data_IF_045479633821
#
_entry.id   IF_045479633821
#
_cell.length_a   1.000
_cell.length_b   1.000
_cell.length_c   1.000
_cell.angle_alpha   90.00
_cell.angle_beta   90.00
_cell.angle_gamma   90.00
#
_symmetry.space_group_name_H-M   'P 1'
#
loop_
_entity.id
_entity.type
_entity.pdbx_description
1 polymer ?
#
# COMPACT_ATOMS: atom_id res chain seq x y z
N UNK A 1 10.60 8.13 2.28
CA UNK A 1 11.22 8.39 0.86
C UNK A 1 10.13 7.86 0.34
N UNK A 2 9.38 8.80 -0.20
CA UNK A 2 8.33 8.75 -1.45
C UNK A 2 7.85 9.30 -2.39
N UNK A 3 9.03 9.96 -2.77
CA UNK A 3 9.32 10.43 -4.24
C UNK A 3 10.02 8.99 -4.81
N UNK A 4 9.31 8.12 -5.62
CA UNK A 4 10.19 7.13 -6.42
C UNK A 4 10.39 8.28 -7.49
N UNK A 5 11.85 9.03 -7.26
CA UNK A 5 12.44 9.46 -8.30
C UNK A 5 13.29 8.38 -9.38
N UNK A 6 12.04 8.23 -9.96
CA UNK A 6 12.42 7.54 -11.36
C UNK A 6 13.50 8.35 -12.51
N UNK A 7 14.90 8.29 -12.34
CA UNK A 7 15.25 9.48 -12.93
C UNK A 7 15.07 9.34 -14.64
N UNK A 8 14.78 8.00 -14.93
CA UNK A 8 14.40 7.59 -16.47
C UNK A 8 13.25 8.27 -16.72
N UNK A 9 11.79 7.97 -16.11
CA UNK A 9 11.00 8.86 -16.06
C UNK A 9 11.00 9.97 -16.26
N UNK A 10 11.86 10.51 -15.09
CA UNK A 10 11.78 11.94 -15.35
C UNK A 10 12.61 12.76 -16.69
N UNK A 11 13.67 12.07 -17.09
CA UNK A 11 14.68 12.16 -18.10
C UNK A 11 14.00 12.19 -19.58
N UNK A 12 12.88 11.11 -19.19
CA UNK A 12 11.78 11.45 -20.70
C UNK A 12 10.66 12.39 -20.28
N UNK A 13 10.58 13.01 -19.20
CA UNK A 13 9.50 14.22 -19.15
C UNK A 13 8.20 13.85 -18.74
N UNK A 14 8.02 12.62 -18.53
CA UNK A 14 6.72 12.00 -18.11
C UNK A 14 6.01 12.40 -16.97
N UNK A 15 4.99 13.32 -17.21
CA UNK A 15 4.46 13.57 -15.71
C UNK A 15 4.28 12.45 -14.91
N UNK A 16 3.76 12.12 -13.26
CA UNK A 16 3.55 11.63 -12.33
C UNK A 16 2.49 12.34 -11.33
N UNK A 17 1.52 11.84 -11.63
CA UNK A 17 0.10 12.74 -10.96
C UNK A 17 -0.83 11.48 -10.00
N UNK A 18 -1.62 11.94 -9.53
CA UNK A 18 -2.82 11.18 -8.83
C UNK A 18 -4.00 11.30 -10.04
N UNK A 19 -4.09 9.98 -10.95
CA UNK A 19 -5.09 9.47 -12.28
C UNK A 19 -6.72 9.95 -12.11
N UNK A 20 -7.04 9.94 -10.79
CA UNK A 20 -8.51 10.91 -10.10
C UNK A 20 -8.43 11.62 -10.19
N UNK A 21 -7.41 12.56 -9.08
CA UNK A 21 -7.60 13.84 -8.43
C UNK A 21 -6.17 14.39 -9.19
N UNK A 22 -5.70 15.05 -10.09
CA UNK A 22 -4.63 15.26 -11.23
C UNK A 22 -4.13 16.83 -10.56
N UNK A 23 -4.87 17.28 -10.06
CA UNK A 23 -5.24 18.85 -9.76
C UNK A 23 -5.01 19.53 -8.31
N UNK A 24 -4.77 18.53 -7.52
CA UNK A 24 -5.20 18.40 -6.15
C UNK A 24 -3.95 17.35 -5.43
N UNK A 25 -3.00 17.53 -5.45
CA UNK A 25 -2.10 17.25 -5.40
C UNK A 25 -1.80 16.70 -3.09
N UNK A 26 -2.23 17.87 -2.46
CA UNK A 26 -2.80 17.94 -1.10
C UNK A 26 -4.48 17.33 -0.63
N UNK A 27 -4.99 16.03 -1.76
CA UNK A 27 -5.93 15.18 -0.83
C UNK A 27 -5.40 14.86 -0.02
N UNK A 28 -5.66 15.41 1.37
CA UNK A 28 -5.11 14.32 2.74
C UNK A 28 -5.67 12.99 2.98
N UNK A 29 -4.95 11.76 2.37
CA UNK A 29 -5.36 10.68 2.80
C UNK A 29 -4.46 10.65 4.17
N UNK A 30 -5.44 9.69 5.40
CA UNK A 30 -5.27 9.87 6.09
C UNK A 30 -3.99 8.60 6.47
N UNK A 31 -3.76 8.02 5.84
CA UNK A 31 -2.80 6.78 4.88
C UNK A 31 -1.77 7.20 4.32
N UNK A 32 -1.39 8.48 4.33
CA UNK A 32 -0.21 9.60 3.80
C UNK A 32 1.35 8.80 4.70
N UNK A 33 1.13 9.03 5.72
CA UNK A 33 2.42 7.96 6.31
C UNK A 33 2.07 7.08 7.58
N UNK A 34 3.13 6.24 7.62
CA UNK A 34 2.83 4.69 8.09
C UNK A 34 4.46 4.56 8.97
N UNK A 35 4.16 3.81 9.76
CA UNK A 35 5.43 3.09 10.70
C UNK A 35 5.10 1.64 10.11
N UNK A 36 6.29 1.21 10.01
CA UNK A 36 6.79 -0.46 9.49
C UNK A 36 7.68 -0.59 10.22
N UNK A 37 7.30 -1.55 11.75
CA UNK A 37 8.54 -1.34 12.06
C UNK A 37 8.41 -3.43 12.71
N UNK A 38 9.78 -4.21 12.67
CA UNK A 38 9.77 -5.50 13.28
C UNK A 38 10.07 -5.44 14.81
N UNK A 39 9.07 -5.86 15.51
CA UNK A 39 9.56 -5.65 16.97
C UNK A 39 9.54 -7.54 17.51
N UNK A 40 10.49 -7.47 18.96
CA UNK A 40 10.10 -8.34 19.66
C UNK A 40 9.14 -7.05 21.28
N UNK A 41 8.29 -8.85 21.82
CA UNK A 41 7.85 -8.32 23.19
C UNK A 41 8.72 -9.13 24.58
N UNK A 42 8.73 -7.99 25.66
CA UNK A 42 9.67 -8.85 27.03
C UNK A 42 9.16 -10.56 27.13
N UNK A 43 7.62 -10.83 26.62
CA UNK A 43 7.05 -12.24 26.86
C UNK A 43 6.11 -12.13 24.93
N UNK A 44 5.69 -13.42 24.93
CA UNK A 44 5.27 -14.01 23.51
C UNK A 44 3.47 -13.16 23.99
N UNK A 45 3.15 -12.05 23.06
CA UNK A 45 1.68 -12.32 23.06
C UNK A 45 0.93 -12.71 22.24
N UNK A 46 -0.33 -13.24 23.14
CA UNK A 46 -1.45 -13.92 22.15
C UNK A 46 -2.61 -13.35 21.06
N UNK A 47 -1.76 -13.39 20.57
CA UNK A 47 -2.47 -12.60 19.03
C UNK A 47 -3.07 -13.45 18.13
N UNK A 48 -4.22 -12.84 17.62
CA UNK A 48 -5.53 -13.94 17.30
C UNK A 48 -5.26 -13.99 15.75
N UNK A 49 -4.71 -15.56 15.45
CA UNK A 49 -4.41 -15.53 13.89
C UNK A 49 -3.17 -15.51 13.60
N UNK A 50 -2.88 -15.34 12.53
CA UNK A 50 -1.36 -14.70 11.57
C UNK A 50 -1.04 -13.36 11.30
N UNK A 51 -2.11 -12.59 11.43
CA UNK A 51 -2.61 -11.02 11.97
C UNK A 51 -3.76 -10.34 12.33
N UNK A 52 -3.41 -9.25 13.27
CA UNK A 52 -4.18 -9.16 14.17
C UNK A 52 -4.39 -7.56 13.62
N UNK A 53 -5.52 -6.79 13.04
CA UNK A 53 -5.72 -5.86 12.43
C UNK A 53 -6.76 -5.07 13.27
N UNK A 54 -6.51 -3.79 13.77
CA UNK A 54 -7.04 -2.52 14.26
C UNK A 54 -7.46 -1.66 13.35
N UNK A 55 -8.84 -1.30 13.17
CA UNK A 55 -8.72 -0.12 12.27
C UNK A 55 -9.82 1.05 12.96
N UNK A 56 -9.51 2.00 13.50
CA UNK A 56 -9.83 3.54 13.75
C UNK A 56 -10.02 4.17 12.86
N UNK A 57 -11.04 5.33 13.82
CA UNK A 57 -11.14 6.68 13.13
C UNK A 57 -10.19 7.31 12.31
N UNK A 58 -8.80 7.18 12.96
CA UNK A 58 -7.66 8.68 12.29
C UNK A 58 -6.90 7.38 12.01
N UNK A 59 -6.62 6.07 12.04
CA UNK A 59 -5.44 5.36 11.89
C UNK A 59 -6.33 3.88 11.72
N UNK A 60 -5.04 3.06 11.02
CA UNK A 60 -4.90 1.83 11.15
C UNK A 60 -3.82 1.38 11.83
N UNK A 61 -3.80 -0.42 12.42
CA UNK A 61 -2.58 -0.58 13.09
C UNK A 61 -2.70 -2.35 13.17
N UNK A 62 -1.66 -2.73 12.56
CA UNK A 62 -1.37 -4.26 12.31
C UNK A 62 -0.55 -4.56 12.91
N UNK A 63 -0.77 -6.12 13.44
CA UNK A 63 0.66 -6.80 13.77
C UNK A 63 0.29 -8.12 13.53
N UNK A 64 1.29 -8.69 12.54
CA UNK A 64 1.47 -9.92 12.10
C UNK A 64 2.92 -10.66 12.82
N UNK A 65 2.70 -11.92 13.03
CA UNK A 65 3.63 -13.25 13.18
C UNK A 65 4.58 -12.79 12.04
N UNK A 66 5.77 -12.88 12.40
CA UNK A 66 6.73 -13.29 11.18
C UNK A 66 7.42 -14.52 11.39
N UNK A 67 7.69 -15.32 10.40
CA UNK A 67 8.32 -16.62 10.69
C UNK A 67 9.77 -16.44 10.00
N UNK A 68 10.79 -15.74 11.25
CA UNK A 68 12.00 -15.84 10.59
C UNK A 68 12.63 -17.16 10.84
N UNK A 69 13.98 -17.32 9.83
CA UNK A 69 14.39 -18.84 9.58
C UNK A 69 14.70 -19.18 11.57
N UNK A 70 14.40 -19.88 12.41
CA UNK A 70 15.29 -19.91 13.22
C UNK A 70 17.03 -20.06 12.93
N UNK A 71 17.61 -20.26 12.06
CA UNK A 71 19.23 -19.97 11.83
C UNK A 71 19.83 -19.15 12.48
N UNK A 72 19.31 -18.95 13.41
CA UNK A 72 19.80 -17.66 14.09
C UNK A 72 20.56 -16.56 13.99
N UNK A 73 19.81 -15.46 12.81
CA UNK A 73 19.99 -14.20 12.71
C UNK A 73 19.55 -13.71 14.32
N UNK A 74 21.31 -12.79 14.83
CA UNK A 74 21.82 -12.54 15.92
C UNK A 74 20.80 -10.68 16.03
N UNK A 75 19.49 -10.69 15.49
CA UNK A 75 18.99 -9.63 15.80
C UNK A 75 17.91 -9.46 16.74
N UNK A 76 16.97 -11.00 16.75
CA UNK A 76 16.13 -11.21 17.76
C UNK A 76 16.89 -11.84 19.28
N UNK A 77 17.47 -12.32 19.38
CA UNK A 77 18.28 -12.68 20.07
C UNK A 77 17.02 -14.26 20.78
N UNK A 78 16.32 -14.95 19.53
CA UNK A 78 15.87 -15.89 19.87
C UNK A 78 14.41 -15.68 20.14
N UNK A 79 13.89 -14.40 20.78
CA UNK A 79 12.51 -14.14 20.41
C UNK A 79 11.65 -14.10 18.88
N UNK A 80 10.31 -14.28 19.48
CA UNK A 80 9.33 -14.12 18.13
C UNK A 80 9.13 -12.84 17.94
N UNK A 81 9.38 -12.26 16.96
CA UNK A 81 9.41 -11.32 16.16
C UNK A 81 8.21 -10.98 15.62
N UNK A 82 7.57 -9.58 15.84
CA UNK A 82 6.34 -8.83 14.93
C UNK A 82 6.42 -8.56 14.30
N UNK A 83 5.74 -7.93 12.91
CA UNK A 83 5.55 -7.48 12.37
C UNK A 83 4.42 -5.96 12.69
N UNK A 84 4.95 -4.88 13.31
CA UNK A 84 4.02 -3.62 13.75
C UNK A 84 3.88 -3.16 12.28
N UNK A 85 2.42 -2.69 11.86
CA UNK A 85 2.39 -1.88 10.60
C UNK A 85 1.61 -0.83 11.46
N UNK A 86 1.26 0.55 10.82
CA UNK A 86 0.54 1.60 11.84
C UNK A 86 0.86 2.95 11.12
N UNK A 87 -0.40 3.58 10.90
CA UNK A 87 -0.54 4.46 10.39
C UNK A 87 -0.83 6.12 10.80
N UNK A 88 0.06 6.78 11.07
CA UNK A 88 0.28 7.83 11.75
C UNK A 88 -0.38 9.23 11.11
N UNK A 89 -1.41 9.34 11.33
CA UNK A 89 -2.57 10.62 11.40
C UNK A 89 -1.15 11.69 11.56
N UNK A 90 -1.07 13.18 9.90
CA UNK A 90 -0.70 14.30 9.96
C UNK A 90 -0.61 14.97 11.40
N UNK A 91 -1.98 15.07 11.54
CA UNK A 91 -2.14 15.48 12.81
C UNK A 91 -0.63 15.43 13.89
N UNK A 92 0.07 14.38 14.16
CA UNK A 92 1.21 13.54 15.08
C UNK A 92 2.31 13.81 15.00
N UNK A 93 1.83 14.39 13.29
CA UNK A 93 3.79 15.22 13.40
C UNK A 93 4.40 14.05 11.92
N UNK A 94 5.28 14.06 11.57
CA UNK A 94 5.80 13.32 10.68
C UNK A 94 6.91 11.71 11.92
N UNK A 95 6.56 11.06 11.44
CA UNK A 95 7.54 9.61 12.18
C UNK A 95 8.58 9.68 12.23
N UNK A 96 9.76 9.13 12.73
CA UNK A 96 10.62 9.17 13.09
C UNK A 96 11.12 8.27 11.56
N UNK A 97 12.39 8.70 11.00
CA UNK A 97 12.92 7.55 9.99
C UNK A 97 13.38 6.22 10.53
N UNK A 98 13.96 5.86 12.03
CA UNK A 98 14.24 4.63 12.85
C UNK A 98 13.39 4.83 14.21
N UNK A 99 12.47 3.78 14.46
CA UNK A 99 11.30 3.96 15.48
C UNK A 99 12.39 3.52 16.49
N UNK A 100 11.98 4.50 17.87
CA UNK A 100 12.64 3.48 18.46
C UNK A 100 11.68 2.60 19.71
N UNK A 101 12.07 2.00 20.48
CA UNK A 101 11.08 1.14 21.05
C UNK A 101 9.88 1.92 22.18
N UNK A 102 10.50 2.91 22.17
CA UNK A 102 9.62 4.19 23.09
C UNK A 102 8.36 4.43 21.97
N UNK A 103 8.28 4.42 20.95
CA UNK A 103 8.06 4.84 19.64
C UNK A 103 6.61 4.09 19.53
N UNK A 104 7.49 3.17 19.08
CA UNK A 104 6.87 1.71 18.88
C UNK A 104 5.47 1.25 19.66
N UNK A 105 5.83 1.44 21.65
CA UNK A 105 5.31 1.24 22.56
C UNK A 105 4.22 2.26 22.32
N UNK A 106 4.42 3.54 22.38
CA UNK A 106 3.48 4.51 22.30
C UNK A 106 2.68 4.21 21.41
N UNK A 107 3.01 3.65 19.73
CA UNK A 107 1.33 3.45 18.64
C UNK A 107 0.94 1.90 19.22
N UNK A 108 1.63 1.30 20.17
CA UNK A 108 0.37 0.31 20.62
C UNK A 108 -0.52 0.77 21.38
N UNK A 109 0.31 1.87 22.47
CA UNK A 109 -0.86 2.32 23.36
C UNK A 109 -1.87 3.43 22.49
N UNK A 110 -1.77 4.07 21.59
CA UNK A 110 -2.39 5.23 21.08
C UNK A 110 -3.67 4.58 20.29
N UNK A 111 -3.45 3.69 18.98
CA UNK A 111 -3.92 3.45 18.22
C UNK A 111 -4.00 1.59 18.05
N UNK A 112 -3.00 0.99 18.96
CA UNK A 112 -3.15 -0.45 19.19
C UNK A 112 -4.85 -0.80 20.06
N UNK A 113 -4.95 -2.70 20.01
CA UNK A 113 -5.41 -3.23 20.83
C UNK A 113 -5.27 -2.72 22.15
N UNK A 114 -6.34 -2.70 22.78
CA UNK A 114 -5.74 -2.72 24.63
C UNK A 114 -5.47 -4.31 25.61
N UNK A 115 -5.38 -5.37 24.79
CA UNK A 115 -4.97 -6.07 25.13
C UNK A 115 -3.40 -6.63 24.82
N UNK A 116 -2.88 -5.78 23.65
CA UNK A 116 -1.21 -5.42 23.90
C UNK A 116 -0.43 -4.17 24.76
N UNK A 117 -2.09 -3.42 25.37
CA UNK A 117 -1.28 -2.63 26.38
C UNK A 117 -0.04 -2.72 27.43
N UNK A 118 0.88 -2.14 27.36
CA UNK A 118 2.04 -1.91 28.73
C UNK A 118 1.51 -1.87 30.04
N UNK A 119 0.26 -0.89 29.44
CA UNK A 119 -0.45 -0.30 31.37
C UNK A 119 -1.12 -1.08 32.11
N UNK A 120 -1.12 -1.90 33.08
CA UNK A 120 -1.73 -3.00 33.88
C UNK A 120 -2.84 -2.24 34.14
N UNK A 121 -3.36 -1.21 34.06
CA UNK A 121 -4.79 -0.75 34.27
C UNK A 121 -6.01 -0.95 33.31
N UNK A 122 -5.19 -1.10 32.17
CA UNK A 122 -5.72 -1.65 30.45
C UNK A 122 -5.70 -2.94 30.27
N UNK A 123 -4.69 -3.46 30.43
CA UNK A 123 -4.63 -4.75 30.22
C UNK A 123 -3.07 -5.68 31.55
N UNK A 124 -4.37 -6.24 32.38
CA UNK A 124 -3.72 -7.47 33.78
C UNK A 124 -2.21 -8.23 32.78
N UNK A 125 -2.34 -8.29 31.84
CA UNK A 125 -1.05 -9.37 31.18
C UNK A 125 -0.89 -8.21 30.27
N UNK A 126 -0.11 -7.50 31.00
CA UNK A 126 0.74 -6.00 30.19
C UNK A 126 1.89 -6.68 29.24
N UNK A 127 1.74 -6.24 28.74
CA UNK A 127 3.00 -6.20 27.08
C UNK A 127 3.75 -5.40 27.26
N UNK A 128 5.72 -5.42 26.95
CA UNK A 128 5.86 -3.92 27.05
C UNK A 128 6.98 -4.58 25.04
N UNK A 129 7.33 -3.75 24.30
CA UNK A 129 8.30 -3.86 23.19
C UNK A 129 9.24 -3.77 24.09
N UNK A 130 10.56 -4.85 23.61
CA UNK A 130 11.85 -5.58 24.18
C UNK A 130 12.66 -4.67 23.53
N UNK A 131 12.61 -4.94 22.41
CA UNK A 131 13.27 -4.44 21.17
C UNK A 131 12.84 -3.69 19.66
N UNK A 132 13.64 -3.48 19.08
CA UNK A 132 12.72 -2.88 17.59
C UNK A 132 14.68 -3.38 16.59
N UNK A 133 14.02 -4.56 15.92
CA UNK A 133 14.84 -5.35 14.95
C UNK A 133 15.09 -4.50 13.75
N UNK A 134 14.35 -3.79 13.32
CA UNK A 134 13.97 -3.32 12.18
C UNK A 134 13.04 -2.27 11.95
N UNK A 135 12.78 -0.61 11.57
CA UNK A 135 11.82 -0.03 10.85
C UNK A 135 12.29 1.01 9.88
N UNK A 136 11.39 1.39 10.02
CA UNK A 136 11.21 2.46 8.55
C UNK A 136 9.59 3.12 8.45
N UNK A 137 9.71 4.60 8.64
CA UNK A 137 8.51 5.23 8.14
C UNK A 137 8.22 5.55 5.98
N UNK A 138 6.91 5.06 6.00
CA UNK A 138 6.57 4.86 4.71
C UNK A 138 6.01 6.82 4.71
N UNK A 139 5.89 7.25 3.53
CA UNK A 139 5.15 8.53 2.98
C UNK A 139 4.47 7.88 1.82
N UNK A 140 3.31 7.74 1.80
CA UNK A 140 2.43 6.93 0.42
C UNK A 140 1.76 8.38 -0.04
N UNK A 141 1.67 7.95 -1.45
CA UNK A 141 0.81 8.75 -2.28
C UNK A 141 -0.22 8.17 -3.19
N UNK A 142 -0.60 8.77 -3.64
CA UNK A 142 -1.37 7.93 -5.24
C UNK A 142 -0.58 8.41 -6.32
N UNK A 143 -0.14 7.74 -7.53
CA UNK A 143 0.29 8.52 -9.05
C UNK A 143 0.39 7.32 -9.44
N UNK A 144 0.10 7.76 -11.16
CA UNK A 144 0.70 6.74 -11.98
C UNK A 144 1.20 8.07 -13.11
N UNK A 145 2.18 7.07 -13.96
CA UNK A 145 2.71 8.14 -14.87
C UNK A 145 1.93 8.31 -16.45
N UNK A 146 1.95 9.54 -16.92
CA UNK A 146 1.00 9.59 -17.75
C UNK A 146 1.18 8.78 -19.08
N UNK A 147 2.00 8.45 -19.20
CA UNK A 147 2.65 7.06 -20.49
C UNK A 147 3.11 6.31 -19.71
N UNK A 148 3.48 4.99 -20.10
CA UNK A 148 3.99 3.72 -19.76
C UNK A 148 4.88 3.19 -20.90
N UNK A 149 5.01 3.81 -21.57
CA UNK A 149 5.79 3.67 -23.25
C UNK A 149 5.89 4.80 -23.55
N UNK A 150 7.20 5.39 -23.83
CA UNK A 150 7.51 6.52 -24.98
C UNK A 150 9.13 6.28 -25.50
N UNK A 151 9.53 7.32 -26.36
CA UNK A 151 11.15 7.09 -27.19
C UNK A 151 11.93 7.97 -26.16
N UNK A 152 13.30 7.72 -25.46
CA UNK A 152 14.10 8.62 -24.93
C UNK A 152 14.66 9.64 -26.23
N UNK A 153 14.67 11.32 -26.00
CA UNK A 153 14.92 11.82 -26.50
C UNK A 153 13.56 12.36 -27.91
N UNK A 154 12.84 11.64 -27.61
CA UNK A 154 11.96 12.26 -28.51
C UNK A 154 10.99 13.24 -28.17
N UNK A 155 10.81 14.61 -28.64
CA UNK A 155 9.81 15.29 -28.22
C UNK A 155 8.31 15.00 -28.85
N UNK A 156 7.63 15.52 -27.90
CA UNK A 156 6.39 15.11 -27.22
C UNK A 156 5.48 14.81 -28.32
N UNK A 157 5.69 15.89 -29.55
CA UNK A 157 4.92 15.78 -30.72
C UNK A 157 4.80 15.22 -31.81
N UNK A 158 6.45 14.44 -31.90
CA UNK A 158 6.60 13.48 -33.18
C UNK A 158 6.20 12.18 -32.68
N UNK A 159 5.58 11.15 -33.33
CA UNK A 159 5.47 9.33 -33.57
C UNK A 159 6.89 9.27 -34.18
N UNK A 160 8.32 10.11 -34.20
CA UNK A 160 9.26 9.31 -34.54
C UNK A 160 10.21 8.59 -33.79
N UNK A 161 10.08 7.05 -34.46
CA UNK A 161 10.76 6.19 -34.31
C UNK A 161 12.29 6.50 -33.49
N UNK A 162 12.65 7.34 -33.70
CA UNK A 162 14.10 7.54 -33.71
C UNK A 162 14.95 7.58 -32.13
N UNK A 163 14.60 6.69 -31.51
CA UNK A 163 15.40 6.98 -30.12
C UNK A 163 15.08 5.46 -29.12
N UNK A 164 15.94 5.58 -28.45
CA UNK A 164 15.76 4.36 -27.62
C UNK A 164 14.09 3.84 -27.11
N UNK A 165 13.66 2.42 -26.66
CA UNK A 165 12.31 2.35 -26.31
C UNK A 165 12.07 2.76 -24.53
N UNK A 166 11.34 3.17 -24.32
CA UNK A 166 11.36 3.08 -22.89
C UNK A 166 10.08 2.82 -22.56
N UNK A 167 10.23 1.63 -21.41
CA UNK A 167 8.77 0.91 -20.79
C UNK A 167 8.98 1.03 -19.52
N UNK A 168 7.98 1.97 -18.66
CA UNK A 168 7.89 1.78 -17.45
C UNK A 168 7.00 0.81 -16.66
N UNK A 169 7.39 0.46 -15.90
CA UNK A 169 6.49 -0.59 -15.27
C UNK A 169 7.19 -0.44 -12.87
N UNK A 170 6.31 -1.04 -12.72
CA UNK A 170 6.00 -0.87 -11.14
C UNK A 170 6.27 0.21 -10.58
N UNK A 171 7.33 0.26 -8.96
CA UNK A 171 6.94 1.87 -8.93
C UNK A 171 7.14 3.24 -9.46
N UNK A 172 8.20 2.91 -10.59
CA UNK A 172 8.51 4.05 -11.44
C UNK A 172 7.25 4.02 -12.72
N UNK A 173 6.24 3.83 -12.64
CA UNK A 173 5.05 3.75 -13.46
C UNK A 173 3.47 4.09 -12.83
N UNK A 174 3.87 3.19 -11.44
CA UNK A 174 2.60 3.70 -10.64
C UNK A 174 2.94 3.65 -9.10
N UNK A 175 2.41 4.17 -7.95
CA UNK A 175 1.95 3.82 -6.67
C UNK A 175 0.94 3.92 -5.95
N UNK A 176 0.45 3.34 -4.70
CA UNK A 176 -0.39 3.70 -3.79
C UNK A 176 0.11 2.53 -2.78
N UNK A 177 -0.83 3.89 -1.91
CA UNK A 177 -0.72 2.92 -0.43
C UNK A 177 -0.70 1.35 -0.23
N UNK A 178 0.06 1.20 0.82
CA UNK A 178 -0.08 -0.57 0.72
C UNK A 178 -1.36 -1.21 1.67
N UNK A 179 -2.87 -0.42 1.06
CA UNK A 179 -3.96 -0.89 0.97
C UNK A 179 -4.38 -2.19 0.04
N UNK A 180 -4.42 -2.94 0.86
CA UNK A 180 -4.25 -4.91 0.11
C UNK A 180 -3.01 -5.51 -0.70
N UNK A 181 -2.26 -4.73 -0.23
CA UNK A 181 -0.46 -5.59 -0.50
C UNK A 181 -0.43 -5.62 -2.06
N UNK A 182 -1.02 -4.93 -2.60
CA UNK A 182 -1.03 -5.08 -4.29
C UNK A 182 0.08 -4.35 -4.78
N UNK A 183 1.01 -3.74 -4.91
CA UNK A 183 1.96 -2.81 -4.93
C UNK A 183 3.04 -3.35 -5.96
N UNK A 184 3.37 -5.09 -5.11
CA UNK A 184 4.34 -5.29 -5.67
C UNK A 184 4.14 -6.27 -6.64
N UNK A 185 3.07 -7.10 -6.11
CA UNK A 185 2.55 -8.07 -7.25
C UNK A 185 1.91 -7.15 -8.43
N UNK A 186 1.48 -6.04 -8.75
CA UNK A 186 1.08 -5.13 -9.50
C UNK A 186 2.51 -4.80 -10.16
N UNK A 187 3.55 -4.77 -9.91
CA UNK A 187 4.39 -4.52 -10.89
C UNK A 187 5.12 -5.73 -11.18
N UNK A 188 5.41 -6.87 -10.46
CA UNK A 188 5.40 -8.68 -11.08
C UNK A 188 4.91 -8.99 -12.04
N UNK A 189 3.59 -8.66 -12.05
CA UNK A 189 2.82 -9.02 -13.28
C UNK A 189 3.29 -7.98 -14.70
N UNK A 190 3.59 -6.91 -13.98
CA UNK A 190 3.44 -5.77 -15.43
C UNK A 190 5.18 -6.34 -16.09
N UNK A 191 5.75 -7.09 -15.32
CA UNK A 191 7.61 -7.63 -15.68
C UNK A 191 6.91 -8.38 -16.29
N UNK A 192 6.39 -9.88 -15.51
CA UNK A 192 5.98 -11.26 -16.72
C UNK A 192 4.82 -10.88 -17.37
N UNK A 193 4.47 -9.80 -17.82
CA UNK A 193 3.63 -9.62 -18.99
C UNK A 193 4.37 -8.80 -20.63
N UNK A 194 5.09 -8.10 -19.61
CA UNK A 194 5.78 -7.27 -21.02
C UNK A 194 7.01 -7.93 -21.58
N UNK A 195 7.43 -9.17 -20.77
CA UNK A 195 8.39 -10.09 -21.28
C UNK A 195 8.35 -10.71 -22.86
N UNK A 196 6.89 -11.29 -23.20
CA UNK A 196 6.77 -11.66 -23.93
C UNK A 196 6.78 -11.02 -25.31
N UNK A 197 6.25 -9.18 -24.91
CA UNK A 197 5.80 -8.57 -26.11
C UNK A 197 7.37 -7.48 -26.08
N UNK A 198 8.31 -7.37 -25.02
CA UNK A 198 9.81 -7.07 -25.88
C UNK A 198 10.62 -8.61 -26.42
N UNK A 199 10.96 -9.46 -26.45
CA UNK A 199 11.13 -10.88 -27.36
C UNK A 199 10.44 -10.87 -28.42
N UNK A 200 9.37 -10.75 -28.42
CA UNK A 200 7.96 -10.47 -29.92
C UNK A 200 9.21 -9.47 -30.92
N UNK A 201 8.90 -7.99 -30.02
CA UNK A 201 9.60 -6.81 -30.64
C UNK A 201 10.96 -6.29 -30.99
N UNK A 202 12.05 -6.95 -30.28
CA UNK A 202 13.11 -7.64 -30.52
C UNK A 202 13.23 -8.43 -32.04
N UNK A 203 12.92 -9.77 -31.80
CA UNK A 203 12.76 -10.53 -33.13
C UNK A 203 11.92 -9.71 -34.26
N UNK A 204 10.74 -8.68 -34.26
CA UNK A 204 10.48 -8.03 -35.59
C UNK A 204 11.08 -7.26 -35.91
N UNK A 205 12.28 -6.24 -35.29
CA UNK A 205 12.81 -5.20 -35.13
C UNK A 205 12.44 -4.08 -34.82
N UNK A 206 12.65 -2.96 -35.42
CA UNK A 206 12.36 -1.70 -35.06
C UNK A 206 11.39 -1.32 -35.75
N UNK A 207 10.47 -0.89 -35.95
CA UNK A 207 8.90 -0.66 -37.03
C UNK A 207 7.76 0.16 -36.38
N UNK A 208 7.15 1.11 -36.87
CA UNK A 208 6.27 1.72 -35.97
C UNK A 208 5.52 1.02 -35.75
N UNK A 209 5.10 -0.26 -36.65
CA UNK A 209 4.22 -1.28 -36.50
C UNK A 209 4.46 -2.01 -35.12
N UNK A 210 5.98 -2.49 -34.37
CA UNK A 210 6.26 -3.17 -33.66
C UNK A 210 5.94 -1.98 -32.34
N UNK A 211 5.86 -0.96 -32.35
CA UNK A 211 6.02 0.41 -31.30
C UNK A 211 4.62 0.43 -30.88
N UNK A 212 3.34 0.33 -31.78
CA UNK A 212 2.06 0.77 -31.69
C UNK A 212 1.85 -0.86 -30.71
N UNK A 213 2.15 -2.17 -30.95
CA UNK A 213 1.78 -3.43 -30.30
C UNK A 213 2.63 -2.73 -28.76
N UNK A 214 3.70 -2.92 -28.44
CA UNK A 214 4.24 -2.52 -27.34
C UNK A 214 3.43 -1.10 -26.61
N UNK A 215 3.32 -0.13 -27.07
CA UNK A 215 2.19 0.96 -27.14
C UNK A 215 1.01 0.64 -26.52
N UNK A 216 0.22 -0.05 -27.23
CA UNK A 216 -1.18 -0.88 -27.29
C UNK A 216 -0.91 -1.85 -25.81
N UNK A 217 -0.10 -3.02 -25.06
CA UNK A 217 0.28 -3.35 -24.35
C UNK A 217 0.23 -2.19 -23.07
N UNK A 218 1.22 -1.18 -23.04
CA UNK A 218 1.64 -0.63 -21.95
C UNK A 218 0.61 0.20 -21.34
N UNK A 219 -0.44 0.69 -22.73
CA UNK A 219 -1.65 1.76 -22.53
C UNK A 219 -2.69 0.40 -21.57
N UNK A 220 -2.82 -0.51 -21.73
CA UNK A 220 -3.70 -1.96 -21.22
C UNK A 220 -3.04 -1.90 -19.82
N UNK A 221 -1.78 -1.94 -19.60
CA UNK A 221 -0.96 -2.06 -17.70
C UNK A 221 -1.59 -0.77 -17.23
N UNK A 222 -1.28 0.14 -18.11
CA UNK A 222 -1.87 1.32 -17.28
C UNK A 222 -3.13 1.74 -16.95
N UNK A 223 -4.27 1.67 -18.01
CA UNK A 223 -5.37 1.05 -17.41
C UNK A 223 -5.70 0.16 -15.95
N UNK A 224 -5.16 -0.98 -15.86
CA UNK A 224 -5.07 -1.91 -15.01
C UNK A 224 -4.84 -0.99 -13.65
N UNK A 225 -3.18 -0.18 -13.57
CA UNK A 225 -2.75 0.24 -12.76
C UNK A 225 -3.75 1.09 -12.03
N UNK A 226 -4.52 2.35 -12.67
CA UNK A 226 -5.10 3.30 -12.36
C UNK A 226 -6.46 2.65 -12.10
N UNK A 227 -6.93 1.51 -13.02
CA UNK A 227 -8.19 0.91 -12.13
C UNK A 227 -7.47 0.41 -10.29
N UNK A 228 -6.48 -0.44 -10.03
CA UNK A 228 -6.11 -1.00 -8.67
C UNK A 228 -5.96 0.37 -7.81
N UNK A 229 -5.26 1.72 -8.71
CA UNK A 229 -5.15 2.75 -7.36
C UNK A 229 -6.55 2.85 -7.40
N UNK A 230 -7.59 2.89 -7.89
CA UNK A 230 -9.24 3.61 -7.59
C UNK A 230 -9.49 2.50 -6.77
N UNK A 231 -9.72 1.40 -6.50
CA UNK A 231 -9.88 0.46 -6.19
C UNK A 231 -9.06 0.77 -4.05
N UNK A 232 -8.15 0.70 -4.43
CA UNK A 232 -6.97 1.38 -3.37
C UNK A 232 -7.15 2.34 -2.35
N UNK A 233 -7.95 3.51 -3.59
CA UNK A 233 -8.06 4.76 -3.13
C UNK A 233 -9.95 4.66 -2.31
N UNK A 234 -10.21 4.17 -2.94
CA UNK A 234 -11.96 3.80 -2.55
C UNK A 234 -11.71 2.99 -1.23
N UNK A 235 -10.82 1.84 -0.46
CA UNK A 235 -10.82 1.48 0.26
C UNK A 235 -10.38 1.97 1.76
N UNK A 236 -9.20 2.45 1.23
CA UNK A 236 -8.75 3.80 2.09
C UNK A 236 -9.40 4.76 2.70
N UNK A 237 -10.57 5.14 1.70
CA UNK A 237 -11.69 6.23 1.86
C UNK A 237 -12.51 5.35 3.07
N UNK A 238 -13.15 3.95 2.17
CA UNK A 238 -13.90 3.55 3.25
C UNK A 238 -13.50 2.99 4.69
N UNK A 239 -12.15 2.71 4.82
CA UNK A 239 -12.01 2.36 6.13
C UNK A 239 -11.21 3.69 6.94
N UNK A 240 -11.12 4.94 6.25
CA UNK A 240 -10.49 5.97 6.92
C UNK A 240 -11.88 6.94 6.72
N UNK A 241 -13.22 6.22 6.51
CA UNK A 241 -14.18 6.89 6.52
C UNK A 241 -15.32 6.92 7.52
N UNK A 242 -14.97 8.26 8.19
CA UNK A 242 -16.42 8.68 8.98
C UNK A 242 -16.64 10.42 8.07
N UNK A 243 -16.78 10.00 6.68
CA UNK A 243 -17.43 11.80 6.50
C UNK A 243 -18.50 11.70 7.38
N UNK A 244 -19.07 12.74 8.33
CA UNK A 244 -19.77 13.22 9.07
C UNK A 244 -21.03 12.73 7.69
N UNK A 245 -21.33 12.18 7.42
CA UNK A 245 -22.92 11.94 7.24
C UNK A 245 -23.83 12.16 8.16
N UNK A 246 -23.81 13.56 8.74
CA UNK A 246 -25.13 14.03 9.57
C UNK A 246 -26.25 13.94 8.98
N UNK A 247 -26.31 12.62 9.12
CA UNK A 247 -27.89 12.08 8.70
C UNK A 247 -28.68 13.21 9.82
N UNK A 248 -29.79 14.66 9.25
CA UNK A 248 -30.64 15.17 9.64
C UNK A 248 -31.59 14.20 10.14
N UNK A 249 -31.56 12.68 10.73
CA UNK A 249 -32.70 11.97 10.97
C UNK A 249 -32.51 12.02 12.64
N UNK A 250 -33.80 12.33 13.20
CA UNK A 250 -33.82 13.25 14.05
C UNK A 250 -33.78 12.38 15.15
N UNK A 251 -34.12 10.66 15.24
CA UNK A 251 -34.10 9.99 16.45
C UNK A 251 -33.39 9.07 16.49
N UNK A 252 -32.27 8.64 16.38
CA UNK A 252 -31.60 7.61 16.63
C UNK A 252 -30.02 8.40 16.27
N UNK A 253 -29.15 8.80 17.18
CA UNK A 253 -27.57 8.74 17.13
C UNK A 253 -26.92 7.62 16.38
N UNK A 254 -27.41 6.88 15.64
CA UNK A 254 -27.13 5.38 14.68
C UNK A 254 -25.40 5.88 14.35
N UNK A 255 -24.17 5.63 15.75
CA UNK A 255 -23.18 5.55 14.96
C UNK A 255 -22.45 4.72 13.95
N UNK A 256 -22.42 5.40 12.80
CA UNK A 256 -22.29 5.20 11.99
C UNK A 256 -20.80 3.84 11.72
N UNK A 257 -20.03 4.02 12.23
CA UNK A 257 -19.18 3.02 12.53
C UNK A 257 -19.54 2.32 12.84
N UNK A 258 -20.63 2.12 14.02
CA UNK A 258 -21.33 0.48 14.14
C UNK A 258 -21.80 0.11 13.29
N UNK A 259 -22.27 0.38 12.48
CA UNK A 259 -22.93 -0.07 11.22
C UNK A 259 -21.57 -0.06 10.19
N UNK A 260 -20.88 0.33 10.03
CA UNK A 260 -19.59 0.19 9.27
C UNK A 260 -19.03 -1.25 10.11
N UNK A 261 -18.85 -1.74 11.46
CA UNK A 261 -18.28 -2.67 11.72
C UNK A 261 -18.90 -3.68 11.79
N UNK A 262 -20.39 -3.80 11.49
CA UNK A 262 -20.48 -4.77 11.51
C UNK A 262 -20.93 -5.65 10.49
N UNK A 263 -21.09 -4.49 9.45
CA UNK A 263 -21.24 -4.66 7.72
C UNK A 263 -19.58 -4.94 7.55
N UNK A 264 -18.51 -4.81 8.21
CA UNK A 264 -17.40 -5.45 7.61
C UNK A 264 -17.46 -7.06 8.54
N UNK A 265 -17.52 -7.05 9.20
CA UNK A 265 -18.03 -8.18 10.28
C UNK A 265 -18.68 -9.03 9.83
N UNK A 266 -20.22 -8.69 9.06
CA UNK A 266 -20.47 -9.53 8.28
C UNK A 266 -19.90 -9.86 6.77
N UNK A 267 -19.45 -9.30 6.34
CA UNK A 267 -19.02 -9.43 5.06
C UNK A 267 -17.83 -10.72 4.69
N UNK A 268 -16.90 -10.38 6.07
CA UNK A 268 -15.81 -11.55 6.41
C UNK A 268 -16.19 -12.63 6.69
N UNK A 269 -17.44 -13.17 7.25
CA UNK A 269 -17.91 -14.12 7.51
C UNK A 269 -18.46 -14.77 6.09
N UNK A 270 -18.73 -13.75 5.41
CA UNK A 270 -19.10 -14.27 3.90
C UNK A 270 -17.89 -15.26 3.47
N UNK A 271 -17.91 -16.57 2.73
CA UNK A 271 -16.56 -16.86 1.97
C UNK A 271 -17.00 -16.34 0.37
N UNK A 272 -18.06 -16.42 -0.05
CA UNK A 272 -18.19 -15.72 -1.32
C UNK A 272 -17.25 -14.47 -1.48
N UNK A 273 -17.74 -13.92 -0.64
CA UNK A 273 -17.43 -11.98 -0.66
C UNK A 273 -15.51 -12.35 -0.45
N UNK A 274 -15.31 -12.90 0.47
CA UNK A 274 -13.91 -13.12 0.24
C UNK A 274 -12.50 -13.64 -0.35
N UNK A 275 -13.66 -14.17 -1.04
CA UNK A 275 -13.45 -15.19 -2.38
C UNK A 275 -13.17 -14.24 -3.68
N UNK A 276 -14.56 -13.52 -3.99
CA UNK A 276 -14.43 -13.02 -4.93
C UNK A 276 -13.98 -11.90 -5.15
N UNK A 277 -13.51 -10.96 -3.52
CA UNK A 277 -12.81 -9.59 -3.24
C UNK A 277 -11.16 -10.54 -3.38
N UNK A 278 -10.72 -11.21 -2.66
CA UNK A 278 -9.54 -11.94 -3.37
C UNK A 278 -9.15 -12.35 -4.38
N UNK A 279 -10.00 -12.59 -5.64
CA UNK A 279 -9.60 -12.48 -6.53
C UNK A 279 -9.59 -11.30 -8.01
N UNK A 280 -10.66 -10.29 -7.22
CA UNK A 280 -10.54 -9.23 -7.60
C UNK A 280 -9.10 -8.53 -7.28
N UNK A 281 -8.56 -8.40 -6.09
CA UNK A 281 -7.70 -8.33 -5.42
C UNK A 281 -5.97 -9.08 -5.69
N UNK A 282 -6.29 -10.42 -6.34
CA UNK A 282 -5.51 -11.04 -6.80
C UNK A 282 -5.32 -10.12 -8.09
N UNK A 283 -6.18 -10.11 -8.94
CA UNK A 283 -5.92 -9.70 -10.00
C UNK A 283 -5.85 -10.99 -11.08
N UNK A 284 -6.44 -11.76 -10.90
CA UNK A 284 -6.24 -13.26 -11.38
C UNK A 284 -7.77 -13.00 -12.43
N UNK A 285 -8.28 -12.12 -12.43
CA UNK A 285 -9.58 -11.80 -13.58
C UNK A 285 -9.17 -11.96 -15.12
N UNK A 286 -8.03 -11.63 -15.20
CA UNK A 286 -7.73 -11.27 -16.90
C UNK A 286 -6.26 -11.95 -17.41
N UNK A 287 -5.90 -12.71 -18.20
CA UNK A 287 -4.31 -13.33 -18.61
C UNK A 287 -3.69 -11.75 -19.13
#
# INVERSE_FOLDING_TARGET
MADCKCQVRQSCGIKFADPHTPDNPEELNTMAQMVVADITFDKNPEVPGVCYAVVSKESFWILAHLQYPTDGSKDSGGKTVYRLACGVPLTDGAPPSQSSVEYCQGLIEKYGPRSLSSDPRRNSNAYKVDSVVWSTRFRTRYAAAEHFFTHFGSSTDELSATGARVCLIGDAAHIHPPAGGQGMNLGLRDAISLGPVIAAALTAGTSSATDEKVRAHMALRRQRAVKVIGITKFMAGAVGMAPVIRSKWWWTPVDIYVVRDWVVWALGKSTWVNQKLGYKLSGLEEP
#
